data_IF_370243305929
#
_entry.id   IF_370243305929
#
_cell.length_a   1.000
_cell.length_b   1.000
_cell.length_c   1.000
_cell.angle_alpha   90.00
_cell.angle_beta   90.00
_cell.angle_gamma   90.00
#
_symmetry.space_group_name_H-M   'P 1'
#
loop_
_entity.id
_entity.type
_entity.pdbx_description
1 polymer ?
#
# COMPACT_ATOMS: atom_id res chain seq x y z
N UNK A 1 29.51 3.15 -6.95
CA UNK A 1 28.69 3.35 -8.54
C UNK A 1 27.92 2.31 -8.53
N UNK A 2 28.79 1.21 -8.65
CA UNK A 2 27.87 -0.04 -9.20
C UNK A 2 26.72 -0.64 -8.12
N UNK A 3 26.64 -0.04 -6.73
CA UNK A 3 25.77 -0.13 -5.99
C UNK A 3 24.64 0.99 -6.19
N UNK A 4 24.90 2.04 -6.55
CA UNK A 4 23.81 3.11 -7.28
C UNK A 4 23.15 2.74 -8.63
N UNK A 5 23.95 2.12 -9.02
CA UNK A 5 22.92 1.55 -10.16
C UNK A 5 22.34 0.79 -9.87
N UNK A 6 22.67 -0.47 -9.36
CA UNK A 6 21.37 -1.71 -9.12
C UNK A 6 20.74 -1.20 -7.86
N UNK A 7 20.53 -0.14 -7.20
CA UNK A 7 19.38 0.68 -6.59
C UNK A 7 18.54 1.03 -7.92
N UNK A 8 18.83 2.19 -8.08
CA UNK A 8 18.21 2.81 -9.45
C UNK A 8 17.29 1.67 -10.30
N UNK A 9 18.34 0.74 -10.78
CA UNK A 9 17.72 -0.82 -12.29
C UNK A 9 16.84 -1.35 -11.07
N UNK A 10 17.44 -1.51 -9.84
CA UNK A 10 15.78 -2.72 -9.14
C UNK A 10 14.85 -1.71 -8.71
N UNK A 11 14.76 -0.57 -8.21
CA UNK A 11 13.90 0.43 -8.36
C UNK A 11 12.71 0.45 -9.45
N UNK A 12 13.65 0.79 -10.75
CA UNK A 12 12.81 0.80 -11.80
C UNK A 12 12.24 -0.42 -12.28
N UNK A 13 13.01 -1.71 -12.07
CA UNK A 13 12.17 -2.42 -11.93
C UNK A 13 10.76 -3.06 -11.08
N UNK A 14 11.31 -2.99 -10.09
CA UNK A 14 10.07 -2.85 -9.33
C UNK A 14 8.71 -1.71 -9.66
N UNK A 15 9.41 -0.72 -10.17
CA UNK A 15 8.17 0.51 -9.95
C UNK A 15 7.35 0.21 -11.75
N UNK A 16 8.27 0.02 -12.34
CA UNK A 16 7.52 -0.34 -13.95
C UNK A 16 6.40 -1.83 -13.42
N UNK A 17 7.53 -2.68 -12.94
CA UNK A 17 6.52 -3.98 -12.71
C UNK A 17 5.37 -3.83 -12.03
N UNK A 18 5.44 -3.13 -11.56
CA UNK A 18 3.87 -2.80 -10.33
C UNK A 18 3.01 -2.03 -11.52
N UNK A 19 3.92 -1.12 -12.23
CA UNK A 19 2.26 -0.41 -13.10
C UNK A 19 1.84 -0.67 -14.13
N UNK A 20 2.90 -1.83 -14.59
CA UNK A 20 2.85 -2.92 -15.82
C UNK A 20 1.36 -4.09 -15.09
N UNK A 21 1.70 -4.16 -13.96
CA UNK A 21 0.90 -5.20 -13.31
C UNK A 21 -0.52 -4.56 -13.49
N UNK A 22 -0.55 -3.48 -12.42
CA UNK A 22 -1.80 -2.98 -12.02
C UNK A 22 -2.32 -2.48 -13.79
N UNK A 23 -1.82 -2.00 -14.75
CA UNK A 23 -3.04 -1.39 -16.07
C UNK A 23 -3.02 -2.69 -16.91
N UNK A 24 -2.21 -3.90 -16.77
CA UNK A 24 -2.68 -4.99 -17.16
C UNK A 24 -3.54 -5.82 -16.05
N UNK A 25 -4.02 -5.80 -15.18
CA UNK A 25 -4.97 -6.27 -14.54
C UNK A 25 -6.26 -5.22 -14.83
N UNK A 26 -6.49 -4.10 -14.85
CA UNK A 26 -7.70 -3.34 -15.36
C UNK A 26 -7.93 -3.08 -16.26
N UNK A 27 -6.73 -3.90 -17.67
CA UNK A 27 -7.44 -4.40 -19.01
C UNK A 27 -8.07 -5.99 -18.56
N UNK A 28 -7.75 -6.67 -18.21
CA UNK A 28 -8.22 -7.88 -17.95
C UNK A 28 -9.52 -7.62 -17.44
N UNK A 29 -9.87 -6.72 -16.20
CA UNK A 29 -10.61 -6.68 -15.18
C UNK A 29 -11.86 -6.26 -16.15
N UNK A 30 -11.91 -5.18 -16.97
CA UNK A 30 -12.44 -4.24 -18.28
C UNK A 30 -13.32 -3.87 -17.16
N UNK A 31 -14.91 -3.13 -17.41
CA UNK A 31 -15.46 -2.80 -17.11
C UNK A 31 -16.46 -2.89 -15.54
N UNK A 32 -15.84 -4.33 -15.57
CA UNK A 32 -16.91 -5.36 -14.49
C UNK A 32 -16.61 -3.88 -13.31
N UNK A 33 -14.91 -3.84 -13.17
CA UNK A 33 -14.87 -3.09 -11.65
C UNK A 33 -15.92 -2.00 -11.45
N UNK A 34 -16.26 -1.02 -12.69
CA UNK A 34 -16.92 0.04 -12.51
C UNK A 34 -18.69 -0.16 -12.42
N UNK A 35 -18.96 -1.65 -12.85
CA UNK A 35 -20.18 -1.99 -12.37
C UNK A 35 -20.49 -2.87 -11.14
N UNK A 36 -19.18 -3.27 -10.40
CA UNK A 36 -18.81 -3.34 -8.88
C UNK A 36 -19.45 -2.39 -8.14
N UNK A 37 -18.15 -1.24 -8.28
CA UNK A 37 -18.42 -0.06 -7.71
C UNK A 37 -19.75 0.76 -8.06
N UNK A 38 -20.94 0.50 -8.80
CA UNK A 38 -21.77 1.38 -9.18
C UNK A 38 -22.92 0.56 -8.18
N UNK A 39 -22.90 -1.06 -8.25
CA UNK A 39 -24.43 -1.90 -7.98
C UNK A 39 -23.90 -2.57 -6.06
N UNK A 40 -22.27 -2.53 -6.12
CA UNK A 40 -22.44 -2.92 -4.69
C UNK A 40 -22.34 -2.47 -3.44
N UNK A 41 -22.88 -0.99 -3.42
CA UNK A 41 -22.52 0.07 -2.43
C UNK A 41 -23.74 0.03 -1.32
N UNK A 42 -24.90 -0.53 -1.68
CA UNK A 42 -25.97 -0.35 -0.94
C UNK A 42 -26.18 -0.32 0.57
N UNK A 43 -24.81 -1.12 0.77
CA UNK A 43 -25.15 -0.55 2.30
C UNK A 43 -23.20 -0.28 2.75
N UNK A 44 -22.79 0.36 4.01
CA UNK A 44 -21.74 0.76 4.12
C UNK A 44 -20.53 -0.59 4.62
N UNK A 45 -21.09 -1.98 4.82
CA UNK A 45 -20.24 -3.06 4.91
C UNK A 45 -19.97 -3.45 3.27
N UNK A 46 -21.00 -3.41 2.51
CA UNK A 46 -20.91 -3.56 1.16
C UNK A 46 -19.93 -3.08 0.16
N UNK A 47 -19.71 -1.72 0.82
CA UNK A 47 -19.01 -0.85 0.43
C UNK A 47 -17.86 -0.89 0.71
N UNK A 48 -17.33 -0.92 2.09
CA UNK A 48 -16.16 -1.73 2.28
C UNK A 48 -15.50 -3.04 1.62
N UNK A 49 -16.57 -4.00 1.42
CA UNK A 49 -15.92 -5.17 0.01
C UNK A 49 -15.63 -4.90 -0.85
N UNK A 50 -16.81 -3.64 -1.47
CA UNK A 50 -16.23 -3.74 -2.99
C UNK A 50 -14.96 -3.26 -2.85
N UNK A 51 -14.99 -2.09 -2.36
CA UNK A 51 -13.62 -1.21 -2.52
C UNK A 51 -12.33 -2.31 -1.68
N UNK A 52 -12.51 -2.74 -1.07
CA UNK A 52 -11.56 -4.31 -1.13
C UNK A 52 -11.40 -4.56 -2.04
N UNK A 53 -12.32 -5.11 -2.89
CA UNK A 53 -12.00 -6.26 -3.73
C UNK A 53 -11.71 -5.41 -5.34
N UNK A 54 -12.09 -4.65 -5.03
CA UNK A 54 -11.64 -3.36 -6.30
C UNK A 54 -10.21 -2.97 -6.29
N UNK A 55 -9.84 -2.89 -4.97
CA UNK A 55 -8.59 -2.38 -5.07
C UNK A 55 -7.14 -4.15 -4.67
N UNK A 56 -7.85 -4.79 -4.52
CA UNK A 56 -7.34 -5.88 -4.58
C UNK A 56 -7.11 -6.71 -5.76
N UNK A 57 -7.87 -6.47 -7.06
CA UNK A 57 -8.33 -6.85 -8.19
C UNK A 57 -7.08 -5.40 -9.13
N UNK A 58 -7.56 -3.86 -9.04
CA UNK A 58 -6.94 -3.34 -9.67
C UNK A 58 -5.30 -3.44 -9.09
N UNK A 59 -4.79 -3.90 -7.97
CA UNK A 59 -3.89 -3.67 -7.52
C UNK A 59 -3.07 -2.03 -7.14
N UNK A 60 -3.92 -1.00 -7.41
CA UNK A 60 -3.79 0.56 -7.46
C UNK A 60 -5.12 1.22 -6.08
N UNK A 61 -4.58 1.51 -5.06
CA UNK A 61 -5.54 1.98 -4.16
C UNK A 61 -5.90 3.86 -5.11
N UNK A 62 -4.17 4.02 -5.54
CA UNK A 62 -4.45 5.54 -6.16
C UNK A 62 -5.50 5.80 -7.12
N UNK A 63 -5.89 4.48 -8.01
CA UNK A 63 -6.51 4.76 -9.34
C UNK A 63 -7.91 4.07 -9.31
N UNK A 64 -8.25 3.41 -7.79
CA UNK A 64 -9.39 2.94 -6.79
C UNK A 64 -10.13 4.64 -6.19
N UNK A 65 -9.15 4.98 -5.71
CA UNK A 65 -9.33 6.10 -5.06
C UNK A 65 -9.78 7.34 -6.34
N UNK A 66 -9.41 7.42 -7.34
CA UNK A 66 -9.65 8.90 -8.11
C UNK A 66 -10.91 8.68 -8.53
N UNK A 67 -10.90 7.12 -8.89
CA UNK A 67 -11.99 6.29 -9.47
C UNK A 67 -13.31 6.81 -8.94
N UNK A 68 -13.17 6.76 -7.56
CA UNK A 68 -14.31 6.77 -6.56
C UNK A 68 -15.06 8.52 -6.47
N UNK A 69 -13.62 9.27 -6.08
CA UNK A 69 -13.77 11.15 -6.32
C UNK A 69 -14.55 10.97 -7.52
N UNK A 70 -14.12 10.68 -8.74
CA UNK A 70 -14.89 10.79 -10.05
C UNK A 70 -16.33 10.48 -10.04
N UNK A 71 -16.47 9.60 -9.30
CA UNK A 71 -18.29 9.16 -9.11
C UNK A 71 -18.65 9.87 -8.63
N UNK A 72 -18.27 10.08 -7.77
CA UNK A 72 -18.79 11.41 -6.54
C UNK A 72 -19.24 12.94 -6.73
N UNK A 73 -18.04 13.19 -7.81
CA UNK A 73 -18.52 13.98 -8.81
C UNK A 73 -19.23 14.39 -9.66
N UNK A 74 -19.53 13.02 -10.22
CA UNK A 74 -20.60 12.97 -11.41
C UNK A 74 -21.81 12.48 -10.90
N UNK A 75 -22.22 12.59 -9.48
CA UNK A 75 -23.20 12.68 -8.57
C UNK A 75 -23.48 10.86 -8.98
N UNK A 76 -22.75 9.81 -9.35
CA UNK A 76 -23.15 8.34 -9.30
C UNK A 76 -22.89 7.85 -8.27
N UNK A 77 -22.50 8.28 -7.39
CA UNK A 77 -22.29 7.87 -5.56
C UNK A 77 -22.34 8.88 -4.59
N UNK A 78 -23.54 8.52 -4.23
CA UNK A 78 -23.21 9.34 -2.51
C UNK A 78 -22.02 9.40 -1.77
N UNK A 79 -21.75 10.49 -1.12
CA UNK A 79 -20.84 10.50 -0.02
C UNK A 79 -20.75 9.67 1.11
N UNK A 80 -21.47 9.22 1.54
CA UNK A 80 -21.44 8.27 2.96
C UNK A 80 -21.15 6.73 2.19
N UNK A 81 -21.56 6.87 0.71
CA UNK A 81 -21.00 4.93 0.07
C UNK A 81 -19.60 5.40 0.27
N UNK A 82 -18.94 6.56 -0.78
CA UNK A 82 -17.91 6.98 -1.24
C UNK A 82 -16.74 6.35 0.00
N UNK A 83 -17.51 7.03 1.07
CA UNK A 83 -16.62 7.04 2.52
C UNK A 83 -16.07 5.61 2.75
N UNK A 84 -17.41 4.57 2.48
CA UNK A 84 -17.26 3.57 3.14
C UNK A 84 -16.59 2.58 2.44
N UNK A 85 -16.51 3.29 0.92
CA UNK A 85 -15.59 2.70 -0.54
C UNK A 85 -14.20 2.59 -0.17
N UNK A 86 -14.53 3.78 0.57
CA UNK A 86 -12.54 4.29 0.80
C UNK A 86 -11.99 3.90 1.63
N UNK A 87 -12.75 2.76 2.92
CA UNK A 87 -12.36 2.43 3.76
C UNK A 87 -11.84 1.25 3.23
N UNK A 88 -12.68 0.09 2.45
CA UNK A 88 -12.12 -0.82 1.51
C UNK A 88 -11.31 -0.77 1.02
N UNK A 89 -10.98 0.35 0.49
CA UNK A 89 -9.42 0.84 -0.70
C UNK A 89 -8.19 0.62 0.59
N UNK A 90 -8.57 1.58 1.59
CA UNK A 90 -7.17 1.27 2.46
C UNK A 90 -6.66 -0.23 2.50
N UNK A 91 -8.02 -1.31 3.07
CA UNK A 91 -7.67 -2.56 3.28
C UNK A 91 -7.11 -3.02 2.16
N UNK A 92 -7.61 -3.08 1.11
CA UNK A 92 -7.22 -3.64 -0.27
C UNK A 92 -6.16 -3.51 -0.61
N UNK A 93 -5.58 -1.95 -0.48
CA UNK A 93 -3.60 -1.99 -0.74
C UNK A 93 -2.96 -2.90 0.58
N UNK A 94 -3.23 -3.66 1.39
CA UNK A 94 -2.52 -4.30 2.15
C UNK A 94 -2.32 -5.43 1.26
N UNK A 95 -3.03 -5.77 0.25
CA UNK A 95 -2.59 -7.06 -0.49
C UNK A 95 -1.19 -7.15 -1.20
N UNK A 96 -1.14 -5.81 -1.60
CA UNK A 96 0.40 -5.85 -2.39
C UNK A 96 1.56 -6.13 -1.18
N UNK A 97 1.16 -5.81 0.24
CA UNK A 97 2.50 -6.01 1.36
C UNK A 97 2.05 -7.25 1.77
N UNK A 98 0.85 -7.87 1.33
CA UNK A 98 0.90 -9.25 1.65
C UNK A 98 1.96 -10.53 0.27
N UNK A 99 1.33 -9.59 -0.91
CA UNK A 99 2.20 -10.53 -1.84
C UNK A 99 3.83 -10.34 -1.78
N UNK A 100 4.47 -9.41 -1.44
CA UNK A 100 5.61 -8.89 -1.70
C UNK A 100 6.16 -9.72 -0.62
N UNK A 101 5.45 -10.33 1.20
CA UNK A 101 6.13 -10.65 2.35
C UNK A 101 5.77 -12.10 1.96
N UNK A 102 5.67 -12.61 0.95
CA UNK A 102 6.08 -13.99 0.22
C UNK A 102 7.34 -14.41 -0.50
N UNK A 103 8.11 -15.52 0.41
CA UNK A 103 9.56 -15.62 -0.52
C UNK A 103 8.62 -16.59 -1.89
N UNK A 104 9.09 -15.88 -3.53
CA UNK A 104 8.59 -16.38 -4.35
C UNK A 104 9.65 -16.50 -4.86
N UNK A 105 10.63 -16.48 -4.42
CA UNK A 105 12.33 -15.87 -5.42
C UNK A 105 12.41 -17.21 -6.33
N UNK A 106 12.40 -18.28 -6.08
CA UNK A 106 12.39 -19.47 -6.48
C UNK A 106 11.41 -19.46 -7.77
N UNK A 107 10.56 -19.12 -7.67
CA UNK A 107 9.50 -19.03 -8.83
C UNK A 107 9.49 -17.96 -9.24
N UNK A 108 10.20 -16.76 -9.14
CA UNK A 108 10.39 -15.66 -10.30
C UNK A 108 10.70 -15.57 -11.83
N UNK A 109 11.73 -16.72 -11.81
CA UNK A 109 11.93 -17.02 -13.11
C UNK A 109 10.87 -17.93 -14.49
N UNK A 110 10.47 -19.42 -13.46
CA UNK A 110 9.37 -19.87 -13.70
C UNK A 110 8.16 -18.34 -14.55
N UNK A 111 7.92 -17.53 -13.29
CA UNK A 111 6.73 -16.56 -13.77
C UNK A 111 6.96 -15.82 -14.77
N UNK A 112 8.22 -14.95 -15.07
CA UNK A 112 8.65 -14.05 -15.80
C UNK A 112 8.64 -15.08 -17.24
N UNK A 113 9.10 -16.67 -17.71
CA UNK A 113 8.85 -16.95 -18.71
C UNK A 113 7.31 -17.47 -19.30
N UNK A 114 6.20 -17.61 -18.07
CA UNK A 114 5.03 -18.17 -18.42
C UNK A 114 4.12 -17.02 -18.56
N UNK A 115 4.52 -15.92 -18.49
CA UNK A 115 4.21 -14.76 -18.59
C UNK A 115 4.23 -14.24 -19.62
N UNK A 116 5.76 -14.34 -20.23
CA UNK A 116 6.03 -13.63 -21.56
C UNK A 116 5.35 -14.73 -22.56
N UNK A 117 5.44 -16.07 -22.26
CA UNK A 117 4.95 -17.23 -23.05
C UNK A 117 3.29 -16.50 -23.60
N UNK A 118 2.73 -16.27 -22.75
CA UNK A 118 1.20 -16.17 -22.57
C UNK A 118 0.73 -14.86 -22.82
N UNK A 119 1.51 -13.83 -22.77
CA UNK A 119 1.24 -12.61 -23.55
C UNK A 119 2.53 -12.35 -24.89
N UNK A 120 3.20 -13.21 -25.22
CA UNK A 120 3.24 -13.41 -26.99
C UNK A 120 2.47 -14.54 -27.88
N UNK A 121 2.04 -15.33 -26.99
CA UNK A 121 1.23 -16.27 -27.59
C UNK A 121 -0.22 -16.12 -27.72
N UNK A 122 -0.71 -15.13 -27.12
CA UNK A 122 -2.12 -15.20 -26.57
C UNK A 122 -2.83 -14.44 -27.64
N UNK A 123 -4.06 -14.80 -28.59
CA UNK A 123 -4.44 -13.96 -30.10
C UNK A 123 -5.41 -13.65 -29.25
N UNK A 124 -6.24 -13.42 -27.99
CA UNK A 124 -7.40 -12.67 -27.47
C UNK A 124 -6.33 -11.32 -25.86
N UNK A 125 -7.07 -10.09 -26.43
CA UNK A 125 -6.61 -9.32 -25.22
C UNK A 125 -6.34 -9.45 -24.33
N UNK A 126 -7.43 -10.10 -23.67
CA UNK A 126 -8.10 -10.47 -22.18
C UNK A 126 -6.85 -11.36 -21.93
N UNK A 127 -6.29 -12.32 -22.68
CA UNK A 127 -5.05 -13.02 -22.33
C UNK A 127 -3.95 -12.58 -22.08
N UNK A 128 -3.78 -12.01 -23.29
CA UNK A 128 -2.32 -10.91 -23.30
C UNK A 128 -2.03 -9.74 -22.02
N UNK A 129 -3.35 -9.26 -21.83
CA UNK A 129 -3.03 -8.37 -20.32
C UNK A 129 -2.98 -9.55 -19.28
N UNK A 130 -3.57 -10.64 -18.84
CA UNK A 130 -3.24 -11.77 -18.23
C UNK A 130 -1.84 -12.07 -18.14
N UNK A 131 -1.04 -12.44 -19.04
CA UNK A 131 0.17 -12.63 -19.94
C UNK A 131 1.41 -11.65 -18.93
N UNK A 132 0.89 -10.55 -19.60
CA UNK A 132 1.48 -9.22 -19.00
C UNK A 132 1.33 -9.03 -17.55
N UNK A 133 0.49 -8.76 -17.05
CA UNK A 133 0.30 -9.19 -15.52
C UNK A 133 1.21 -10.03 -14.91
N UNK A 134 1.01 -11.08 -15.11
CA UNK A 134 2.16 -12.54 -14.87
C UNK A 134 3.29 -12.23 -15.24
N UNK A 135 4.01 -11.76 -16.42
CA UNK A 135 5.48 -11.15 -16.64
C UNK A 135 5.58 -10.28 -15.63
N UNK A 136 4.73 -9.31 -15.56
CA UNK A 136 4.92 -7.81 -14.44
C UNK A 136 5.25 -7.86 -13.47
N UNK A 137 4.60 -9.12 -12.80
CA UNK A 137 4.54 -9.50 -11.13
C UNK A 137 6.09 -10.05 -11.01
N UNK A 138 6.54 -10.87 -11.83
CA UNK A 138 8.10 -11.84 -12.23
C UNK A 138 8.89 -10.57 -12.24
N UNK A 139 8.88 -9.59 -13.02
CA UNK A 139 9.89 -8.89 -13.01
C UNK A 139 9.71 -7.33 -11.64
N UNK A 140 8.64 -7.58 -10.96
CA UNK A 140 8.39 -6.64 -9.80
C UNK A 140 9.29 -7.25 -9.07
N UNK A 141 9.44 -8.80 -8.44
CA UNK A 141 10.07 -9.72 -8.00
C UNK A 141 11.32 -9.67 -8.11
N UNK A 142 11.95 -9.42 -8.94
CA UNK A 142 13.56 -9.51 -9.75
C UNK A 142 13.76 -7.64 -9.23
N UNK A 143 13.43 -7.08 -9.42
CA UNK A 143 13.47 -5.60 -9.03
C UNK A 143 13.77 -5.84 -7.74
N UNK A 144 12.64 -6.61 -6.85
CA UNK A 144 12.75 -6.23 -5.23
C UNK A 144 13.93 -7.11 -4.92
N UNK A 145 14.62 -7.84 -5.42
CA UNK A 145 15.53 -9.09 -4.97
C UNK A 145 17.07 -8.35 -5.43
N UNK A 146 16.73 -7.52 -6.67
CA UNK A 146 18.48 -6.34 -6.80
C UNK A 146 18.45 -5.32 -5.76
N UNK A 147 16.96 -4.62 -5.37
CA UNK A 147 17.05 -3.90 -4.62
C UNK A 147 17.55 -4.63 -2.99
N UNK A 148 17.26 -5.59 -2.48
CA UNK A 148 17.52 -6.23 -1.50
C UNK A 148 19.10 -6.50 -1.22
N UNK A 149 19.55 -7.09 -2.52
CA UNK A 149 21.21 -7.41 -2.53
C UNK A 149 22.08 -6.24 -2.40
N UNK A 150 21.69 -5.17 -3.43
CA UNK A 150 22.05 -4.11 -3.66
C UNK A 150 22.34 -2.68 -2.07
N UNK A 151 20.97 -3.19 -1.25
CA UNK A 151 21.39 -2.65 0.03
C UNK A 151 22.38 -3.64 1.23
N UNK A 152 22.58 -4.84 0.93
CA UNK A 152 23.16 -5.48 1.88
C UNK A 152 24.26 -4.93 2.37
N UNK A 153 25.09 -4.28 1.16
CA UNK A 153 26.42 -3.73 1.86
C UNK A 153 26.57 -2.20 2.42
N UNK A 154 25.16 -1.65 2.23
CA UNK A 154 24.56 -0.73 2.72
C UNK A 154 24.43 -0.71 3.91
N UNK A 155 23.68 -1.72 4.64
CA UNK A 155 23.33 -2.27 6.21
C UNK A 155 24.62 -2.24 6.91
N UNK A 156 25.89 -2.34 6.23
CA UNK A 156 27.03 -2.21 7.39
C UNK A 156 27.76 -0.69 7.25
N UNK A 157 27.50 -0.03 6.79
CA UNK A 157 27.63 1.07 7.27
C UNK A 157 27.38 1.66 7.77
N UNK A 158 28.56 2.56 8.86
CA UNK A 158 28.32 3.29 9.40
C UNK A 158 27.17 4.40 9.79
N UNK A 159 26.96 5.22 8.74
CA UNK A 159 26.03 6.33 8.66
C UNK A 159 24.79 5.54 8.37
N UNK A 160 24.29 4.66 7.95
CA UNK A 160 23.21 4.00 7.48
C UNK A 160 22.54 3.71 8.65
N UNK A 161 23.49 2.97 9.63
CA UNK A 161 22.88 2.21 10.93
C UNK A 161 22.80 3.29 12.05
N UNK A 162 23.67 4.55 11.79
CA UNK A 162 23.27 6.07 12.14
C UNK A 162 21.67 6.22 12.55
N UNK A 163 21.32 6.41 11.04
CA UNK A 163 19.53 6.43 10.64
C UNK A 163 18.71 5.56 10.84
N UNK A 164 18.89 4.32 10.81
CA UNK A 164 18.27 3.38 10.99
C UNK A 164 17.90 3.54 12.78
N UNK A 165 19.05 3.50 13.51
CA UNK A 165 18.74 3.88 15.08
C UNK A 165 17.89 4.87 15.55
N UNK A 166 18.20 5.99 15.20
CA UNK A 166 17.58 7.41 15.04
C UNK A 166 15.95 6.69 14.99
N UNK A 167 15.61 6.05 13.28
CA UNK A 167 14.18 5.89 13.11
C UNK A 167 13.15 5.15 14.19
N UNK A 168 14.52 4.30 14.53
CA UNK A 168 13.93 2.89 15.68
C UNK A 168 13.69 3.60 17.05
N UNK A 169 14.41 4.77 17.38
CA UNK A 169 14.68 5.26 18.80
C UNK A 169 13.22 6.44 18.76
N UNK A 170 12.76 7.28 17.61
CA UNK A 170 11.82 7.80 17.65
C UNK A 170 10.83 7.53 16.26
N UNK A 171 9.62 7.40 17.15
CA UNK A 171 8.30 6.74 15.97
C UNK A 171 8.39 8.47 15.20
N UNK A 172 8.25 9.67 15.95
CA UNK A 172 8.07 10.48 15.40
C UNK A 172 8.77 10.63 14.17
N UNK A 173 10.21 10.49 13.88
CA UNK A 173 11.02 10.11 12.71
C UNK A 173 10.56 9.39 11.96
N UNK A 174 9.98 7.86 11.86
CA UNK A 174 9.58 7.05 11.21
C UNK A 174 8.05 7.73 10.24
N UNK A 175 7.67 8.37 11.17
CA UNK A 175 6.27 8.55 10.57
C UNK A 175 6.22 10.11 9.71
N UNK A 176 6.95 10.76 9.93
CA UNK A 176 7.95 11.69 9.17
C UNK A 176 8.23 11.00 7.94
N UNK A 177 9.49 9.95 7.64
CA UNK A 177 9.86 9.49 6.75
C UNK A 177 9.19 8.41 5.84
N UNK A 178 8.30 7.96 6.18
CA UNK A 178 7.39 7.00 5.63
C UNK A 178 6.42 7.87 4.79
N UNK A 179 5.78 9.18 5.82
CA UNK A 179 5.17 9.95 4.82
C UNK A 179 5.82 11.11 4.02
N UNK A 180 7.31 10.90 3.79
CA UNK A 180 7.88 11.86 2.61
C UNK A 180 8.04 11.10 1.64
N UNK A 181 8.63 9.62 2.15
CA UNK A 181 9.00 8.55 0.83
C UNK A 181 7.10 8.52 0.44
N UNK A 182 6.30 8.44 0.79
CA UNK A 182 5.39 8.22 -0.35
C UNK A 182 4.65 9.23 -1.24
N UNK A 183 4.71 10.36 0.16
CA UNK A 183 4.46 11.82 -1.07
C UNK A 183 5.39 12.26 -2.55
N UNK A 184 6.67 11.80 -2.04
CA UNK A 184 7.80 12.06 -3.28
C UNK A 184 7.45 10.68 -4.37
N UNK A 185 7.24 9.54 -3.97
CA UNK A 185 7.31 8.48 -4.76
C UNK A 185 5.85 8.11 -5.29
N UNK A 186 4.71 8.68 -4.67
CA UNK A 186 3.18 8.29 -4.68
C UNK A 186 2.44 7.58 -5.14
N UNK A 187 3.24 6.29 -4.62
CA UNK A 187 3.12 5.01 -4.11
C UNK A 187 3.02 4.36 -2.51
N UNK A 188 2.33 3.92 -2.38
CA UNK A 188 3.21 2.87 -0.44
C UNK A 188 2.58 1.78 -0.68
N UNK A 189 2.59 0.97 -1.84
CA UNK A 189 2.84 -0.12 -2.13
C UNK A 189 4.55 -0.72 -2.13
N UNK A 190 5.24 0.84 -3.38
CA UNK A 190 6.41 1.24 -3.35
C UNK A 190 7.43 1.25 -1.93
N UNK A 191 6.68 2.08 -1.07
CA UNK A 191 7.48 2.50 0.15
C UNK A 191 7.38 1.24 1.28
N UNK A 192 6.14 0.60 1.29
CA UNK A 192 6.33 -0.73 1.93
C UNK A 192 7.14 -1.67 1.47
N UNK A 193 7.19 -1.83 0.12
CA UNK A 193 8.31 -2.66 -0.66
C UNK A 193 9.36 -2.37 -0.03
N UNK A 194 10.03 -0.76 -0.43
CA UNK A 194 10.97 -0.20 0.35
C UNK A 194 11.24 -0.35 2.19
N UNK A 195 10.40 -0.54 2.72
CA UNK A 195 10.61 -0.82 4.06
C UNK A 195 10.82 -2.16 4.37
N UNK A 196 9.93 -3.06 3.76
CA UNK A 196 10.45 -4.75 3.80
C UNK A 196 11.51 -5.17 3.33
N UNK A 197 12.43 -4.34 2.54
CA UNK A 197 13.90 -4.50 2.46
C UNK A 197 14.66 -4.15 2.90
N UNK A 198 14.28 -2.62 3.48
CA UNK A 198 15.28 -2.50 4.73
C UNK A 198 15.09 -3.19 5.36
N UNK A 199 14.27 -3.59 6.56
CA UNK A 199 14.14 -4.47 7.73
C UNK A 199 14.44 -5.58 7.42
N UNK A 200 14.74 -6.25 6.45
CA UNK A 200 15.15 -7.37 6.22
C UNK A 200 16.80 -7.38 6.15
N UNK A 201 17.30 -6.34 5.97
CA UNK A 201 18.58 -6.67 6.14
C UNK A 201 19.33 -6.31 8.21
N UNK A 202 19.94 -7.31 8.20
CA UNK A 202 20.96 -7.20 9.43
C UNK A 202 21.44 -6.55 10.03
N UNK A 203 20.84 -6.36 11.13
CA UNK A 203 21.59 -4.93 12.50
C UNK A 203 23.43 -5.44 12.23
N UNK A 204 24.26 -4.93 12.90
CA UNK A 204 25.50 -5.05 13.71
C UNK A 204 25.89 -6.57 13.97
N UNK A 205 24.62 -7.05 14.71
CA UNK A 205 24.86 -8.66 15.30
C UNK A 205 24.84 -9.94 14.42
N UNK A 206 24.23 -9.33 13.42
CA UNK A 206 23.88 -10.62 12.32
C UNK A 206 22.89 -11.21 12.40
N UNK A 207 21.54 -10.65 13.13
CA UNK A 207 20.84 -11.67 13.72
C UNK A 207 19.39 -11.03 13.70
N UNK A 208 19.14 -9.70 14.13
CA UNK A 208 18.31 -8.93 14.01
C UNK A 208 18.31 -7.88 13.13
N UNK A 209 16.88 -7.60 12.75
CA UNK A 209 16.34 -6.94 11.89
C UNK A 209 17.54 -5.23 12.34
N UNK A 210 17.78 -4.78 11.04
CA UNK A 210 18.53 -3.12 11.72
C UNK A 210 17.28 -2.00 11.90
N UNK A 211 15.99 -2.18 11.55
CA UNK A 211 14.59 -1.73 12.07
C UNK A 211 14.15 -2.35 12.82
N UNK A 212 13.64 -3.44 12.63
CA UNK A 212 13.02 -4.39 14.01
C UNK A 212 11.44 -3.75 13.77
N UNK A 213 10.18 -4.76 14.20
CA UNK A 213 9.25 -3.99 14.15
C UNK A 213 8.91 -2.98 14.28
N UNK A 214 9.03 -2.48 15.05
CA UNK A 214 8.83 -1.48 16.17
C UNK A 214 9.32 -0.08 16.00
N UNK A 215 10.59 -0.32 14.83
CA UNK A 215 11.22 0.45 13.81
C UNK A 215 9.95 0.81 13.47
N UNK A 216 9.72 -0.35 12.48
CA UNK A 216 9.02 0.00 11.32
C UNK A 216 7.55 0.25 11.07
N UNK A 217 6.90 -0.23 11.67
CA UNK A 217 5.28 0.15 12.11
C UNK A 217 5.07 2.00 12.06
N UNK A 218 5.99 2.44 12.72
CA UNK A 218 6.13 3.91 12.32
C UNK A 218 6.15 4.76 11.26
N UNK A 219 6.92 4.14 10.33
CA UNK A 219 7.52 4.32 9.20
C UNK A 219 6.23 3.92 8.32
N UNK A 220 5.30 2.57 8.63
CA UNK A 220 4.01 2.28 7.88
C UNK A 220 2.84 3.11 8.17
N UNK A 221 2.64 3.74 9.40
CA UNK A 221 2.00 4.89 9.93
C UNK A 221 1.98 6.10 9.19
N UNK A 222 3.31 6.86 8.92
CA UNK A 222 3.52 8.16 7.67
C UNK A 222 2.96 7.35 6.17
N UNK A 223 3.56 6.33 5.58
CA UNK A 223 3.23 5.50 4.90
C UNK A 223 1.88 5.63 3.97
N UNK A 224 1.01 5.25 4.93
CA UNK A 224 -0.45 5.20 5.34
C UNK A 224 -0.99 7.00 4.87
N UNK A 225 -0.62 8.09 6.12
CA UNK A 225 -0.47 9.49 5.98
C UNK A 225 -0.70 9.70 4.56
N UNK A 226 0.77 9.72 3.92
CA UNK A 226 1.03 10.00 2.96
C UNK A 226 0.14 9.39 1.55
N UNK A 227 0.10 8.00 1.78
CA UNK A 227 -1.23 8.16 0.53
C UNK A 227 -2.25 8.78 0.15
N UNK A 228 -3.16 9.48 1.28
CA UNK A 228 -3.67 10.53 0.77
C UNK A 228 -3.90 11.34 0.27
N UNK A 229 -2.40 12.23 -0.14
CA UNK A 229 -1.79 13.02 -1.40
C UNK A 229 -2.69 13.01 -2.50
N UNK A 230 -2.78 11.76 -2.95
CA UNK A 230 -2.94 11.15 -4.47
C UNK A 230 -4.78 12.17 -4.35
N UNK A 231 -5.53 11.59 -3.19
CA UNK A 231 -7.00 11.93 -3.15
C UNK A 231 -7.29 13.15 -3.04
N UNK A 232 -6.64 13.95 -2.20
CA UNK A 232 -6.33 15.75 -2.23
C UNK A 232 -5.83 16.22 -3.71
N UNK A 233 -5.04 15.66 -3.98
CA UNK A 233 -4.47 16.31 -5.46
C UNK A 233 -5.81 15.73 -6.83
N UNK A 234 -6.24 14.88 -6.07
CA UNK A 234 -7.30 13.80 -6.95
C UNK A 234 -8.45 15.03 -7.10
N UNK A 235 -9.24 15.59 -6.08
CA UNK A 235 -10.04 16.65 -5.93
C UNK A 235 -10.04 17.89 -6.47
N UNK A 236 -9.17 18.59 -7.03
CA UNK A 236 -8.80 19.99 -7.16
C UNK A 236 -10.11 20.08 -8.10
N UNK A 237 -10.71 20.85 -8.52
CA UNK A 237 -11.58 21.74 -9.10
C UNK A 237 -12.76 20.29 -9.62
N UNK A 238 -12.98 19.61 -8.74
CA UNK A 238 -13.91 18.27 -8.96
C UNK A 238 -15.37 18.64 -8.16
N UNK A 239 -15.04 19.65 -7.30
CA UNK A 239 -16.31 19.92 -6.78
C UNK A 239 -16.44 19.62 -5.04
N UNK A 240 -17.47 20.35 -4.25
CA UNK A 240 -17.42 20.02 -2.78
C UNK A 240 -17.63 18.51 -2.23
N UNK A 241 -18.17 17.74 -2.83
CA UNK A 241 -18.55 16.50 -2.46
C UNK A 241 -17.10 15.60 -2.82
N UNK A 242 -16.37 15.84 -3.81
CA UNK A 242 -15.09 15.37 -4.38
C UNK A 242 -14.14 15.56 -3.38
N UNK A 243 -13.86 16.66 -2.45
CA UNK A 243 -12.88 17.30 -1.66
C UNK A 243 -13.81 17.18 -0.58
N UNK A 244 -14.80 16.32 0.25
CA UNK A 244 -15.04 15.85 1.35
C UNK A 244 -14.62 14.61 1.34
N UNK A 245 -15.09 13.63 0.40
CA UNK A 245 -14.01 12.35 0.03
C UNK A 245 -12.78 12.03 0.52
N UNK A 246 -11.99 13.22 -0.28
CA UNK A 246 -10.48 12.98 -0.17
C UNK A 246 -10.58 13.55 1.14
N UNK A 247 -11.08 14.31 1.95
CA UNK A 247 -10.70 14.96 3.12
C UNK A 247 -10.93 13.69 3.90
N UNK A 248 -12.16 12.52 3.92
CA UNK A 248 -12.40 11.69 4.36
C UNK A 248 -11.43 10.84 4.89
N UNK A 249 -10.79 10.27 2.99
CA UNK A 249 -9.71 9.45 3.30
C UNK A 249 -8.47 10.09 4.04
N UNK A 250 -8.23 11.27 3.93
CA UNK A 250 -6.76 11.70 4.73
C UNK A 250 -7.48 11.90 6.74
N UNK A 251 -8.34 12.38 7.04
CA UNK A 251 -9.20 11.99 8.57
C UNK A 251 -9.40 10.94 8.84
N UNK A 252 -9.24 9.64 7.77
CA UNK A 252 -9.06 8.10 8.39
C UNK A 252 -7.99 7.81 8.86
N UNK A 253 -6.95 8.25 7.76
CA UNK A 253 -5.96 7.68 8.09
C UNK A 253 -5.12 8.35 9.11
N UNK A 254 -4.86 9.65 8.82
CA UNK A 254 -5.06 10.62 10.28
C UNK A 254 -4.93 10.06 11.68
N UNK A 255 -6.24 9.51 11.65
CA UNK A 255 -6.48 9.43 13.50
C UNK A 255 -6.41 8.35 13.82
N UNK A 256 -6.34 7.37 12.27
CA UNK A 256 -6.07 6.26 12.92
C UNK A 256 -3.78 6.01 13.01
N UNK A 257 -3.19 6.74 12.44
CA UNK A 257 -2.11 6.73 12.46
C UNK A 257 -1.70 7.28 13.96
N UNK A 258 -2.62 8.95 14.28
CA UNK A 258 -2.53 9.03 15.65
C UNK A 258 -2.63 8.11 16.39
N UNK A 259 -4.08 7.41 16.36
CA UNK A 259 -4.15 6.55 17.80
C UNK A 259 -3.21 5.13 17.48
N UNK A 260 -2.62 4.65 16.85
CA UNK A 260 -1.57 3.86 16.46
C UNK A 260 -0.34 4.26 16.97
N UNK A 261 -0.35 5.15 16.65
CA UNK A 261 1.34 6.10 17.87
C UNK A 261 1.34 6.07 18.95
N UNK A 262 -0.05 6.68 19.47
CA UNK A 262 -0.04 6.42 20.75
C UNK A 262 -0.16 5.08 21.46
N UNK A 263 -0.87 4.00 21.13
CA UNK A 263 -0.80 2.26 21.26
C UNK A 263 0.55 1.48 20.76
N UNK A 264 1.55 2.18 20.19
CA UNK A 264 2.64 1.65 19.84
C UNK A 264 2.89 0.17 20.27
N UNK A 265 2.88 0.38 21.74
CA UNK A 265 3.96 -1.07 22.06
C UNK A 265 2.77 -2.19 21.78
N UNK A 266 1.33 -1.32 22.33
CA UNK A 266 0.10 -2.60 22.22
C UNK A 266 -0.05 -3.02 20.45
N UNK A 267 -0.09 -2.00 19.98
CA UNK A 267 0.10 -2.54 18.47
C UNK A 267 1.13 -3.45 17.90
N UNK A 268 2.42 -3.23 17.93
CA UNK A 268 3.23 -3.89 18.31
C UNK A 268 3.08 -5.53 18.60
N UNK A 269 2.83 -5.73 19.59
CA UNK A 269 2.28 -6.99 20.43
C UNK A 269 1.52 -7.56 19.55
N UNK A 270 0.10 -6.97 19.28
CA UNK A 270 -0.89 -7.16 18.56
C UNK A 270 -0.58 -8.22 17.32
N UNK A 271 0.68 -7.00 16.26
CA UNK A 271 0.97 -7.89 15.23
C UNK A 271 1.72 -9.22 15.31
N UNK A 272 2.63 -8.63 16.56
CA UNK A 272 3.44 -10.19 16.76
C UNK A 272 2.68 -11.68 16.96
N UNK A 273 1.67 -11.16 18.06
CA UNK A 273 0.84 -12.25 18.47
C UNK A 273 0.23 -12.93 17.12
N UNK A 274 -0.34 -12.67 16.24
CA UNK A 274 -1.03 -12.63 14.65
C UNK A 274 -0.16 -13.31 13.74
N UNK A 275 1.15 -12.95 13.68
CA UNK A 275 2.12 -13.06 12.44
C UNK A 275 3.22 -14.44 13.00
N UNK A 276 3.72 -15.15 12.08
CA UNK A 276 4.36 -16.30 12.24
C UNK A 276 5.55 -15.96 13.16
N UNK A 277 6.04 -17.20 13.64
CA UNK A 277 7.20 -17.08 15.11
C UNK A 277 8.20 -17.64 14.26
N UNK A 278 9.45 -17.10 14.18
CA UNK A 278 10.84 -18.11 13.70
C UNK A 278 11.72 -16.55 13.68
N UNK A 279 12.92 -17.23 13.36
CA UNK A 279 14.30 -15.83 13.40
C UNK A 279 13.87 -14.22 12.71
N UNK A 280 13.81 -13.56 13.06
CA UNK A 280 13.92 -11.94 13.06
C UNK A 280 13.91 -11.73 11.47
N UNK A 281 15.11 -11.68 10.60
CA UNK A 281 14.99 -11.69 9.78
C UNK A 281 14.33 -12.59 8.76
N UNK A 282 13.79 -13.36 8.50
CA UNK A 282 12.78 -14.29 7.72
C UNK A 282 11.31 -13.70 8.17
N UNK A 283 11.24 -13.41 9.10
CA UNK A 283 9.62 -12.82 9.26
C UNK A 283 9.16 -11.87 9.20
N UNK A 284 10.10 -11.20 9.69
CA UNK A 284 9.80 -9.10 9.51
C UNK A 284 9.38 -8.86 8.36
N UNK A 285 9.12 -9.19 6.86
CA UNK A 285 8.32 -8.88 6.19
C UNK A 285 7.25 -9.04 6.24
N UNK A 286 6.93 -10.21 6.78
CA UNK A 286 5.35 -10.82 6.84
C UNK A 286 4.78 -10.21 7.96
N UNK A 287 5.67 -10.07 9.17
CA UNK A 287 5.28 -8.74 10.52
C UNK A 287 4.72 -7.52 9.44
N UNK A 288 5.55 -6.60 8.81
CA UNK A 288 5.04 -5.49 8.44
C UNK A 288 3.89 -5.36 7.51
N UNK A 289 3.70 -6.96 6.67
CA UNK A 289 2.73 -6.86 5.94
C UNK A 289 1.38 -7.22 6.54
N UNK A 290 1.62 -7.69 7.84
CA UNK A 290 0.44 -8.04 8.96
C UNK A 290 0.04 -6.84 9.64
N UNK A 291 1.29 -6.31 9.83
CA UNK A 291 0.81 -4.86 10.37
C UNK A 291 0.05 -3.90 9.77
N UNK A 292 0.32 -3.90 8.65
CA UNK A 292 -0.33 -2.54 7.70
C UNK A 292 -1.75 -3.48 7.38
N UNK A 293 -2.02 -4.25 7.30
CA UNK A 293 -3.48 -5.59 7.15
C UNK A 293 -4.39 -4.72 8.66
N UNK A 294 -3.83 -5.13 9.39
CA UNK A 294 -4.07 -4.63 10.72
C UNK A 294 -4.53 -3.33 11.31
N UNK A 295 -3.33 -2.37 10.66
CA UNK A 295 -3.91 -1.04 10.95
C UNK A 295 -4.94 -0.78 10.13
N UNK A 296 -5.51 -1.16 8.48
CA UNK A 296 -6.19 -0.71 7.55
C UNK A 296 -7.39 -1.42 9.04
N UNK A 297 -7.37 -2.73 8.64
CA UNK A 297 -8.41 -3.74 9.35
C UNK A 297 -9.44 -2.84 10.60
N UNK A 298 -8.15 -2.57 11.38
CA UNK A 298 -9.02 -2.16 12.88
C UNK A 298 -9.41 -0.75 12.74
N UNK A 299 -8.59 -0.06 11.69
CA UNK A 299 -9.19 1.47 11.26
C UNK A 299 -10.71 1.61 10.61
N UNK A 300 -10.87 0.95 9.46
CA UNK A 300 -12.00 0.74 9.03
C UNK A 300 -13.26 0.15 10.07
N UNK A 301 -12.61 -0.67 10.95
CA UNK A 301 -13.46 -1.57 12.15
C UNK A 301 -14.22 -0.69 13.10
N UNK A 302 -13.01 0.55 13.37
CA UNK A 302 -13.20 1.36 14.10
C UNK A 302 -14.37 2.73 13.69
N UNK A 303 -13.98 2.89 12.41
CA UNK A 303 -14.76 4.30 11.58
C UNK A 303 -16.22 3.89 10.95
N UNK A 304 -16.43 2.42 10.84
CA UNK A 304 -17.30 2.06 10.13
C UNK A 304 -18.70 2.19 11.00
N UNK A 305 -18.84 1.91 12.44
CA UNK A 305 -19.78 2.12 13.17
C UNK A 305 -20.32 4.02 13.10
N UNK A 306 -18.84 4.44 12.98
CA UNK A 306 -19.15 6.33 13.17
C UNK A 306 -18.96 6.20 11.91
N UNK A 307 -19.97 6.43 10.76
CA UNK A 307 -19.39 6.53 9.27
C UNK A 307 -20.45 8.12 9.45
N UNK A 308 -21.48 8.01 9.81
CA UNK A 308 -22.12 9.29 9.97
C UNK A 308 -21.32 10.40 10.66
N UNK A 309 -20.84 10.35 11.45
CA UNK A 309 -19.93 11.46 12.44
C UNK A 309 -18.83 11.49 11.10
N UNK A 310 -18.31 10.78 10.06
CA UNK A 310 -16.71 11.39 9.36
C UNK A 310 -17.67 11.49 8.44
N UNK A 311 -18.46 11.73 8.00
CA UNK A 311 -19.47 12.23 6.91
C UNK A 311 -20.01 13.57 7.47
N UNK A 312 -20.91 13.87 8.46
CA UNK A 312 -20.89 15.17 9.20
C UNK A 312 -19.30 15.89 9.49
N UNK A 313 -18.67 15.18 9.93
CA UNK A 313 -16.88 16.40 10.06
C UNK A 313 -16.51 16.69 8.68
N UNK A 314 -16.64 15.79 7.25
CA UNK A 314 -15.92 16.07 6.43
C UNK A 314 -17.04 17.55 6.24
N UNK A 315 -18.12 17.89 6.03
CA UNK A 315 -19.44 18.39 5.35
C UNK A 315 -19.40 19.77 6.12
N UNK A 316 -19.06 19.52 7.63
CA UNK A 316 -18.67 21.21 8.35
C UNK A 316 -16.77 21.70 7.84
N UNK A 317 -16.13 20.73 7.52
CA UNK A 317 -15.02 21.23 7.37
C UNK A 317 -14.98 21.91 5.85
N UNK A 318 -16.26 21.24 4.95
CA UNK A 318 -15.95 21.58 3.07
C UNK A 318 -17.60 22.18 3.43
N UNK A 319 -18.17 23.52 4.01
CA UNK A 319 -19.67 23.43 4.08
C UNK A 319 -19.76 23.57 2.29
N UNK A 320 -21.55 23.87 2.42
CA UNK A 320 -22.14 24.52 1.39
C UNK A 320 -22.46 25.57 1.54
N UNK A 321 -21.92 26.35 0.32
CA UNK A 321 -22.44 27.97 0.92
C UNK A 321 -24.15 28.42 0.97
#
# INVERSE_FOLDING_TARGET
MQILFALFGGLAMFLYGMDRMSRALQRAAGDAMKRLLARLTATPLLGVLTGLAVTAVLQSSSAATVMVIGFVSAGLLELPRAVAVIYGINIGTTMTAQLIAFDVQTLVYPVLFLGFLLDFAARRPRWQAVGEAVFSFGLLFEGIDILGRALQPLAGQAVFLEWMTRVKESPLLGILLGLSMTMVVQSSSATIALLQNVARQAGPDGIHSVLGLAGAVPVLLGDNIGTTVTALLACIGQGKNAARAALAHSCFNLSGSLLAAVLLPWFVRLVELISPKGPELEVISRQIANAHTAFNVCCALLWLPFLPWMVRLVCALVPEE
#
